data_IF_592882740446
#
_entry.id   IF_592882740446
#
_cell.length_a   1.000
_cell.length_b   1.000
_cell.length_c   1.000
_cell.angle_alpha   90.00
_cell.angle_beta   90.00
_cell.angle_gamma   90.00
#
_symmetry.space_group_name_H-M   'P 1'
#
loop_
_entity.id
_entity.type
_entity.pdbx_description
1 polymer ?
#
# COMPACT_ATOMS: atom_id res chain seq x y z
N UNK A 1 20.14 -12.93 -26.78
CA UNK A 1 19.18 -13.49 -25.80
C UNK A 1 19.36 -13.12 -24.83
N UNK A 2 18.82 -12.47 -24.05
CA UNK A 2 18.93 -12.24 -22.32
C UNK A 2 19.44 -13.36 -21.98
N UNK A 3 20.47 -13.19 -20.41
CA UNK A 3 20.86 -14.32 -19.94
C UNK A 3 20.15 -14.22 -18.37
N UNK A 4 20.13 -15.55 -18.19
CA UNK A 4 18.75 -16.00 -17.02
C UNK A 4 19.59 -14.71 -15.81
N UNK A 5 21.16 -15.18 -15.61
CA UNK A 5 21.88 -14.22 -14.68
C UNK A 5 21.20 -12.30 -14.95
N UNK A 6 20.97 -12.07 -15.92
CA UNK A 6 20.60 -10.62 -15.83
C UNK A 6 19.13 -10.48 -15.42
N UNK A 7 18.44 -11.55 -15.69
CA UNK A 7 16.60 -11.62 -15.45
C UNK A 7 17.18 -11.67 -13.74
N UNK A 8 17.52 -12.39 -12.99
CA UNK A 8 17.66 -12.32 -11.68
C UNK A 8 18.79 -11.25 -10.94
N UNK A 9 19.40 -10.42 -11.33
CA UNK A 9 19.83 -9.39 -11.07
C UNK A 9 18.78 -8.39 -11.30
N UNK A 10 17.92 -8.00 -12.08
CA UNK A 10 17.36 -6.69 -12.51
C UNK A 10 15.91 -7.44 -11.78
N UNK A 11 15.64 -8.32 -11.12
CA UNK A 11 14.74 -8.43 -10.62
C UNK A 11 15.36 -8.23 -8.85
N UNK A 12 16.43 -8.75 -8.54
CA UNK A 12 16.95 -8.73 -7.31
C UNK A 12 17.29 -6.96 -6.95
N UNK A 13 17.41 -6.42 -7.76
CA UNK A 13 17.63 -4.78 -7.85
C UNK A 13 16.73 -3.80 -7.67
N UNK A 14 15.34 -4.50 -8.69
CA UNK A 14 14.06 -4.06 -8.41
C UNK A 14 13.48 -4.38 -7.00
N UNK A 15 13.63 -5.47 -6.60
CA UNK A 15 13.30 -5.63 -5.05
C UNK A 15 13.78 -4.99 -3.92
N UNK A 16 15.39 -5.19 -4.08
CA UNK A 16 15.88 -4.13 -3.31
C UNK A 16 15.40 -2.47 -3.37
N UNK A 17 15.15 -1.71 -4.42
CA UNK A 17 14.90 -0.37 -4.09
C UNK A 17 13.40 -0.39 -3.61
N UNK A 18 12.52 -1.38 -4.80
CA UNK A 18 11.16 -1.30 -4.30
C UNK A 18 10.66 -1.63 -2.45
N UNK A 19 11.53 -2.62 -1.99
CA UNK A 19 11.39 -3.01 -0.45
C UNK A 19 12.13 -1.76 0.44
N UNK A 20 13.37 -0.98 0.25
CA UNK A 20 14.04 0.13 0.63
C UNK A 20 12.27 1.47 0.39
N UNK A 21 12.51 1.27 -0.47
CA UNK A 21 11.46 3.07 -0.79
C UNK A 21 10.13 2.51 -0.19
N UNK A 22 9.47 1.45 0.43
CA UNK A 22 8.24 1.00 0.92
C UNK A 22 8.46 1.21 2.21
N UNK A 23 9.65 1.12 2.84
CA UNK A 23 10.40 1.77 4.08
C UNK A 23 9.74 2.95 4.84
N UNK A 24 9.76 3.83 4.07
CA UNK A 24 9.30 5.04 4.01
C UNK A 24 7.79 5.81 3.55
N UNK A 25 7.15 4.98 2.27
CA UNK A 25 5.96 5.23 2.00
C UNK A 25 4.70 5.05 3.25
N UNK A 26 4.69 4.16 3.82
CA UNK A 26 3.69 3.48 4.23
C UNK A 26 3.80 4.91 5.57
N UNK A 27 4.52 4.88 6.17
CA UNK A 27 5.29 6.34 7.16
C UNK A 27 4.72 7.43 7.33
N UNK A 28 4.92 8.05 5.18
CA UNK A 28 4.38 9.45 4.68
C UNK A 28 2.36 9.30 5.15
N UNK A 29 2.21 7.87 4.20
CA UNK A 29 0.58 7.86 4.16
C UNK A 29 -0.28 7.90 5.38
N UNK A 30 0.48 7.43 6.30
CA UNK A 30 -0.02 7.29 7.92
C UNK A 30 0.01 8.44 8.68
N UNK A 31 1.23 9.24 8.67
CA UNK A 31 1.91 10.31 8.88
C UNK A 31 1.12 11.66 8.97
N UNK A 32 0.59 11.61 7.29
CA UNK A 32 0.23 13.24 6.91
C UNK A 32 -1.26 12.92 7.42
N UNK A 33 -2.01 11.97 7.49
CA UNK A 33 -3.69 11.97 8.59
C UNK A 33 -3.29 12.38 9.76
N UNK A 34 -2.59 12.15 10.67
CA UNK A 34 -2.14 12.15 11.74
C UNK A 34 -1.83 13.67 12.04
N UNK A 35 -1.49 14.32 10.98
CA UNK A 35 -0.77 15.77 11.09
C UNK A 35 -1.84 16.66 10.99
N UNK A 36 -3.04 16.39 10.13
CA UNK A 36 -4.41 16.66 9.62
C UNK A 36 -4.53 16.50 11.02
N UNK A 37 -5.19 15.18 11.86
CA UNK A 37 -5.59 15.83 13.05
C UNK A 37 -5.32 16.20 14.13
N UNK A 38 -4.11 16.36 14.28
CA UNK A 38 -3.21 17.14 15.34
C UNK A 38 -3.38 18.68 14.84
N UNK A 39 -3.82 18.98 13.54
CA UNK A 39 -3.81 20.44 13.13
C UNK A 39 -5.30 20.62 13.46
N UNK A 40 -6.35 19.97 13.14
CA UNK A 40 -7.44 20.31 12.78
C UNK A 40 -7.76 20.52 14.67
N UNK A 41 -7.45 19.81 15.34
CA UNK A 41 -7.72 19.58 16.97
C UNK A 41 -7.01 21.29 17.44
N UNK A 42 -5.85 21.36 16.81
CA UNK A 42 -5.40 23.03 17.23
C UNK A 42 -6.34 24.10 16.44
N UNK A 43 -6.58 23.91 15.73
CA UNK A 43 -7.59 25.00 14.96
C UNK A 43 -8.77 24.78 15.70
N UNK A 44 -9.81 23.90 16.17
CA UNK A 44 -10.92 24.21 16.34
C UNK A 44 -10.27 24.05 18.01
N UNK A 45 -9.58 24.18 19.10
CA UNK A 45 -9.12 23.92 20.61
C UNK A 45 -8.70 25.53 20.60
N UNK A 46 -7.51 26.08 19.90
CA UNK A 46 -6.74 27.23 19.82
C UNK A 46 -5.58 26.38 20.84
N UNK A 47 -5.52 25.49 21.70
CA UNK A 47 -4.63 24.93 22.74
C UNK A 47 -3.39 24.41 21.46
N UNK A 48 -2.27 25.39 22.01
CA UNK A 48 -0.73 25.61 21.54
C UNK A 48 -0.05 24.18 21.59
N UNK A 49 -0.54 23.13 22.38
CA UNK A 49 -0.14 21.82 22.41
C UNK A 49 0.19 21.25 21.45
N UNK A 50 -1.43 21.65 20.53
CA UNK A 50 -1.61 20.85 19.22
C UNK A 50 -0.67 21.29 18.51
N UNK A 51 -0.41 22.51 18.13
CA UNK A 51 0.48 23.16 17.19
C UNK A 51 1.88 22.45 17.21
N UNK A 52 2.38 22.44 18.52
CA UNK A 52 3.42 21.90 18.45
C UNK A 52 3.42 20.67 18.65
N UNK A 53 2.49 19.74 18.74
CA UNK A 53 2.49 18.02 18.17
C UNK A 53 2.90 18.40 16.91
N UNK A 54 2.00 18.98 16.07
CA UNK A 54 1.76 19.38 14.24
C UNK A 54 3.07 19.40 13.79
N UNK A 55 3.91 20.40 14.52
CA UNK A 55 5.63 20.65 14.11
C UNK A 55 6.36 19.69 14.71
N UNK A 56 6.36 18.99 15.69
CA UNK A 56 7.21 17.97 15.92
C UNK A 56 7.35 17.11 15.09
N UNK A 57 5.78 16.28 14.80
CA UNK A 57 5.86 15.22 14.19
C UNK A 57 5.66 15.49 12.62
N UNK A 58 5.81 16.71 12.18
CA UNK A 58 5.95 17.38 11.07
C UNK A 58 7.19 17.46 10.66
N UNK A 59 8.33 17.70 11.48
CA UNK A 59 9.73 17.37 11.55
C UNK A 59 10.02 15.64 11.05
N UNK A 60 9.42 14.72 11.56
CA UNK A 60 10.19 13.60 11.70
C UNK A 60 9.52 12.97 10.16
N UNK A 61 8.08 13.55 10.26
CA UNK A 61 7.17 13.20 8.49
C UNK A 61 8.10 13.87 7.14
N UNK A 62 9.06 15.08 7.76
CA UNK A 62 9.50 16.03 6.72
C UNK A 62 11.08 14.93 6.78
N UNK A 63 11.22 14.30 7.32
CA UNK A 63 12.96 13.36 6.99
C UNK A 63 12.49 11.91 6.61
N UNK A 64 11.33 11.51 6.85
CA UNK A 64 10.59 10.37 6.09
C UNK A 64 10.61 10.52 4.58
N UNK A 65 9.49 11.83 4.63
CA UNK A 65 9.22 12.30 2.98
C UNK A 65 10.49 12.91 1.86
N UNK A 66 11.37 13.24 2.44
CA UNK A 66 12.35 13.40 1.53
C UNK A 66 13.21 11.67 1.05
N UNK A 67 13.60 10.70 1.80
CA UNK A 67 14.04 9.54 1.90
C UNK A 67 12.99 9.03 0.55
N UNK A 68 11.56 9.11 1.23
CA UNK A 68 10.39 8.46 -0.18
C UNK A 68 10.93 9.10 -1.30
N UNK A 69 10.75 10.18 -1.54
CA UNK A 69 11.27 10.91 -2.99
C UNK A 69 12.18 10.43 -3.50
N UNK A 70 13.44 10.41 -3.08
CA UNK A 70 14.60 9.82 -3.70
C UNK A 70 14.50 8.76 -4.10
N UNK A 71 13.82 7.95 -3.07
CA UNK A 71 13.89 5.84 -3.51
C UNK A 71 12.57 6.07 -3.95
N UNK A 72 11.79 6.56 -4.75
CA UNK A 72 10.64 6.32 -5.59
C UNK A 72 10.93 7.46 -7.07
N UNK A 73 11.43 8.50 -6.92
CA UNK A 73 12.74 8.64 -8.27
C UNK A 73 13.17 7.72 -8.85
N UNK A 74 14.22 7.17 -7.89
CA UNK A 74 15.03 5.37 -8.64
C UNK A 74 14.47 4.84 -8.51
N UNK A 75 13.20 4.49 -8.65
CA UNK A 75 12.32 3.24 -8.81
C UNK A 75 11.44 3.56 -10.45
N UNK A 76 11.22 5.08 -10.28
CA UNK A 76 10.57 5.27 -12.01
C UNK A 76 11.06 5.14 -12.99
N UNK A 77 12.19 5.64 -12.26
CA UNK A 77 13.92 4.88 -13.73
C UNK A 77 13.69 3.65 -13.93
N UNK A 78 13.83 2.68 -12.83
CA UNK A 78 14.09 1.51 -13.07
C UNK A 78 13.40 0.63 -13.71
N UNK A 79 12.09 1.30 -14.22
CA UNK A 79 10.86 0.88 -14.94
C UNK A 79 11.61 0.83 -16.63
N UNK A 80 12.22 1.78 -16.88
CA UNK A 80 13.05 2.42 -18.17
C UNK A 80 14.33 1.77 -18.05
N UNK A 81 14.89 1.90 -17.11
CA UNK A 81 16.31 1.31 -17.58
C UNK A 81 16.68 -0.29 -17.41
N UNK A 82 15.91 -0.90 -16.63
CA UNK A 82 16.23 -2.59 -16.39
C UNK A 82 15.18 -3.28 -16.69
N UNK A 83 13.42 -2.33 -17.68
CA UNK A 83 12.43 -3.38 -17.60
C UNK A 83 12.48 -2.71 -19.51
N UNK A 84 13.07 -2.33 -20.01
CA UNK A 84 12.60 -1.69 -21.33
C UNK A 84 11.43 -2.57 -22.62
N UNK A 85 11.51 -3.47 -22.53
CA UNK A 85 10.66 -4.29 -23.59
C UNK A 85 9.49 -4.13 -22.46
N UNK A 86 9.51 -4.45 -21.18
CA UNK A 86 7.84 -4.48 -21.10
C UNK A 86 7.50 -2.83 -20.56
N UNK A 87 8.47 -1.81 -20.37
CA UNK A 87 7.90 -0.30 -21.03
C UNK A 87 7.12 0.20 -22.12
N UNK A 88 7.84 -0.54 -23.23
CA UNK A 88 7.53 -0.91 -24.61
C UNK A 88 5.98 -1.25 -24.49
N UNK A 89 6.52 -2.46 -24.46
CA UNK A 89 5.15 -3.92 -25.00
C UNK A 89 3.43 -3.41 -23.63
N UNK A 90 3.72 -2.48 -22.92
CA UNK A 90 2.77 -1.96 -21.75
C UNK A 90 2.64 -0.73 -21.32
N UNK A 91 3.49 0.22 -22.37
CA UNK A 91 3.61 1.67 -21.68
C UNK A 91 2.55 2.71 -22.35
N UNK A 92 1.77 1.75 -23.00
CA UNK A 92 0.37 2.83 -23.30
C UNK A 92 -0.66 2.72 -21.97
N UNK A 93 -0.66 1.81 -21.23
CA UNK A 93 -1.56 1.71 -20.20
C UNK A 93 -1.38 1.98 -19.02
N UNK A 94 0.24 1.34 -18.85
CA UNK A 94 0.63 1.34 -17.62
C UNK A 94 1.45 2.46 -17.42
N UNK A 95 1.80 3.57 -18.63
CA UNK A 95 2.60 4.80 -18.26
C UNK A 95 1.56 5.83 -17.85
N UNK A 96 0.76 5.57 -18.34
CA UNK A 96 -0.85 6.53 -18.08
C UNK A 96 -1.26 6.68 -16.62
N UNK A 97 -1.42 5.83 -15.95
CA UNK A 97 -1.41 6.19 -14.07
C UNK A 97 -0.10 6.85 -13.82
N UNK A 98 1.09 6.53 -14.12
CA UNK A 98 2.25 6.98 -13.79
C UNK A 98 2.33 8.28 -14.25
N UNK A 99 2.38 8.76 -15.13
CA UNK A 99 2.30 10.22 -15.90
C UNK A 99 0.92 11.03 -15.29
N UNK A 100 -0.10 10.40 -14.72
CA UNK A 100 -0.98 11.29 -14.15
C UNK A 100 -0.91 11.42 -12.50
N UNK A 101 -0.09 10.31 -11.71
CA UNK A 101 0.26 10.09 -10.46
C UNK A 101 1.56 11.06 -10.51
N UNK A 102 2.16 11.56 -11.35
CA UNK A 102 2.96 12.91 -11.44
C UNK A 102 2.57 14.42 -11.52
N UNK A 103 2.19 14.22 -12.74
CA UNK A 103 1.37 15.56 -12.71
C UNK A 103 0.28 15.92 -11.54
N UNK A 104 -0.78 15.05 -11.11
CA UNK A 104 -1.88 15.29 -10.03
C UNK A 104 -0.95 15.52 -8.68
N UNK A 105 -0.70 14.39 -8.11
CA UNK A 105 -0.53 13.85 -6.94
C UNK A 105 1.13 14.47 -6.42
N UNK A 106 1.93 14.13 -7.46
CA UNK A 106 3.69 14.70 -6.79
C UNK A 106 3.75 16.17 -6.56
N UNK A 107 3.02 16.70 -7.54
CA UNK A 107 3.16 18.31 -7.46
C UNK A 107 2.47 18.85 -6.27
N UNK A 108 1.22 17.88 -5.92
CA UNK A 108 -0.02 18.67 -5.15
C UNK A 108 0.90 18.94 -3.70
N UNK A 109 1.30 17.54 -3.70
CA UNK A 109 2.04 17.39 -2.14
C UNK A 109 3.17 17.93 -2.05
N UNK A 110 4.34 18.24 -3.37
CA UNK A 110 5.48 18.37 -3.09
C UNK A 110 5.48 20.20 -2.77
N UNK A 111 4.45 20.61 -3.52
CA UNK A 111 3.51 22.27 -3.26
C UNK A 111 3.68 22.41 -1.86
N UNK A 112 2.67 21.38 -1.16
CA UNK A 112 1.87 21.98 0.00
C UNK A 112 3.08 21.12 1.05
N UNK A 113 3.77 20.89 0.75
CA UNK A 113 4.63 20.28 2.12
C UNK A 113 5.40 21.40 2.40
N UNK A 114 6.18 22.01 1.16
CA UNK A 114 6.89 23.41 1.35
C UNK A 114 5.86 24.43 2.26
N UNK A 115 4.78 24.59 1.92
CA UNK A 115 4.03 25.45 2.72
C UNK A 115 4.30 25.26 4.21
N UNK A 116 3.56 23.87 4.15
CA UNK A 116 3.24 23.20 5.74
C UNK A 116 4.54 23.71 6.52
N UNK A 117 5.89 22.97 6.03
CA UNK A 117 6.82 23.90 6.88
C UNK A 117 6.88 25.24 7.34
N UNK A 118 6.85 26.04 5.78
CA UNK A 118 7.43 27.38 5.99
C UNK A 118 6.21 28.30 5.81
N UNK A 119 4.78 27.66 5.88
CA UNK A 119 3.68 28.86 5.99
C UNK A 119 2.74 29.08 7.20
N UNK A 120 3.80 28.50 8.59
CA UNK A 120 3.15 28.32 10.26
C UNK A 120 2.87 30.17 10.48
N UNK A 121 3.95 30.97 9.69
CA UNK A 121 4.08 32.88 9.97
C UNK A 121 3.43 33.58 8.92
N UNK A 122 2.86 32.93 7.78
CA UNK A 122 2.52 33.36 6.76
C UNK A 122 0.89 33.25 6.46
N UNK A 123 0.53 32.30 6.87
CA UNK A 123 -0.58 31.66 6.61
C UNK A 123 -2.07 31.70 8.04
N UNK A 124 -2.80 31.87 7.56
CA UNK A 124 -4.02 32.03 8.83
C UNK A 124 -4.18 30.27 9.58
N UNK A 125 -4.64 30.18 10.67
CA UNK A 125 -4.94 28.82 11.17
C UNK A 125 -4.97 27.92 10.22
N UNK A 126 -6.77 27.97 9.45
CA UNK A 126 -7.19 28.00 8.56
C UNK A 126 -6.70 27.11 7.70
N UNK A 127 -5.87 28.45 6.82
CA UNK A 127 -5.36 28.13 5.42
C UNK A 127 -4.30 27.17 6.09
N UNK A 128 -3.18 27.16 6.77
CA UNK A 128 -2.46 26.41 7.16
C UNK A 128 -3.54 24.75 7.21
N UNK A 129 -4.22 24.82 7.89
CA UNK A 129 -4.95 23.23 7.60
C UNK A 129 -5.40 22.74 6.54
N UNK A 130 -5.71 23.35 6.04
CA UNK A 130 -6.36 23.21 4.18
C UNK A 130 -5.02 22.72 3.69
N UNK A 131 -3.62 23.60 3.99
CA UNK A 131 -2.77 22.94 3.06
C UNK A 131 -2.27 21.60 3.93
N UNK A 132 -2.37 21.23 4.73
CA UNK A 132 -1.72 19.98 5.41
C UNK A 132 -2.79 18.92 4.76
N UNK A 133 -4.41 19.01 4.53
CA UNK A 133 -5.37 18.58 3.96
C UNK A 133 -4.92 18.38 2.77
N UNK A 134 -5.09 19.68 2.14
CA UNK A 134 -4.51 19.26 0.75
C UNK A 134 -2.97 17.98 0.69
N UNK A 135 -2.12 18.38 1.12
CA UNK A 135 -1.02 17.50 1.58
C UNK A 135 -1.59 16.12 1.66
N UNK A 136 -2.21 15.78 2.72
CA UNK A 136 -2.98 14.58 2.70
C UNK A 136 -3.53 14.07 1.45
N UNK A 137 -4.39 14.63 1.00
CA UNK A 137 -4.53 14.15 -0.44
C UNK A 137 -4.01 14.07 -1.37
N UNK A 138 -3.48 14.69 -1.76
CA UNK A 138 -1.80 14.86 -2.43
C UNK A 138 -1.69 13.19 -2.26
N UNK A 139 -0.29 13.22 -0.85
CA UNK A 139 -0.20 11.47 -0.78
C UNK A 139 -1.10 10.09 -0.76
N UNK A 140 -2.29 10.70 -0.87
CA UNK A 140 -3.17 9.36 -0.78
C UNK A 140 -3.48 9.30 -2.58
N UNK A 141 -3.71 10.70 -3.41
CA UNK A 141 -4.16 10.24 -4.75
C UNK A 141 -2.85 9.65 -5.31
N UNK A 142 -1.39 9.87 -4.84
CA UNK A 142 -0.41 9.10 -5.58
C UNK A 142 -0.60 7.30 -5.30
N UNK A 143 -0.75 7.35 -4.05
CA UNK A 143 -0.83 5.59 -3.90
C UNK A 143 -2.34 4.91 -4.62
N UNK A 144 -3.21 5.92 -4.62
CA UNK A 144 -4.46 5.94 -5.93
C UNK A 144 -3.56 5.13 -7.37
N UNK A 145 -2.69 6.04 -7.94
CA UNK A 145 -2.52 5.97 -9.29
C UNK A 145 -1.27 5.13 -9.15
N UNK A 146 -0.43 4.63 -8.59
CA UNK A 146 0.60 3.76 -8.37
C UNK A 146 -0.22 2.24 -8.26
N UNK A 147 -0.90 2.33 -7.55
CA UNK A 147 -1.96 0.95 -7.24
C UNK A 147 -3.14 0.66 -8.34
N UNK A 148 -3.73 1.72 -8.62
CA UNK A 148 -3.70 1.32 -10.60
C UNK A 148 -3.58 0.40 -11.41
N UNK A 149 -2.04 1.28 -11.77
CA UNK A 149 -0.67 0.61 -12.32
C UNK A 149 -0.58 -0.54 -11.98
N UNK A 150 -0.10 -0.96 -10.51
CA UNK A 150 -0.22 -2.31 -10.20
C UNK A 150 -1.09 -3.48 -10.03
N UNK A 151 -2.68 -3.07 -9.55
CA UNK A 151 -3.93 -3.84 -9.89
C UNK A 151 -4.13 -4.03 -11.31
N UNK A 152 -3.91 -3.27 -12.25
CA UNK A 152 -3.73 -3.55 -13.86
C UNK A 152 -2.45 -4.64 -14.54
N UNK A 153 -1.45 -4.61 -13.54
CA UNK A 153 -0.45 -5.88 -13.49
C UNK A 153 -0.72 -7.16 -13.13
N UNK A 154 -1.68 -7.26 -12.14
CA UNK A 154 -2.62 -8.13 -11.62
C UNK A 154 -3.73 -8.90 -12.46
N UNK A 155 -4.26 -7.91 -12.98
CA UNK A 155 -5.71 -8.27 -13.83
C UNK A 155 -5.47 -7.11 -14.81
N UNK A 156 -5.12 -7.70 -16.08
CA UNK A 156 -5.16 -6.62 -17.07
C UNK A 156 -6.80 -6.29 -18.08
N UNK A 157 -7.77 -5.77 -17.40
CA UNK A 157 -8.29 -5.14 -18.12
C UNK A 157 -8.49 -3.60 -18.88
N UNK A 158 -9.15 -3.76 -20.10
CA UNK A 158 -9.24 -2.38 -20.65
C UNK A 158 -7.88 -2.85 -21.75
N UNK A 159 -7.59 -3.34 -21.76
CA UNK A 159 -6.14 -3.44 -22.82
C UNK A 159 -6.54 -4.53 -24.05
N UNK A 160 -5.71 -4.48 -25.04
CA UNK A 160 -6.14 -4.84 -26.21
C UNK A 160 -4.50 -5.60 -26.84
N UNK A 161 -3.90 -6.71 -27.70
CA UNK A 161 -2.64 -6.68 -27.99
C UNK A 161 -2.62 -6.76 -29.69
N UNK A 162 -1.99 -5.34 -30.01
CA UNK A 162 -1.80 -4.74 -31.28
C UNK A 162 -0.69 -5.72 -32.15
N UNK A 163 -1.27 -6.36 -32.86
CA UNK A 163 -0.15 -7.26 -33.92
C UNK A 163 0.99 -6.00 -35.10
N UNK A 164 0.31 -5.27 -35.11
CA UNK A 164 0.74 -3.52 -35.82
C UNK A 164 1.83 -3.47 -35.46
N UNK A 165 1.91 -2.82 -33.93
CA UNK A 165 2.42 -2.02 -32.85
C UNK A 165 3.67 -3.34 -32.49
N UNK A 166 3.08 -4.43 -32.42
CA UNK A 166 3.70 -5.53 -30.91
C UNK A 166 3.69 -4.86 -29.83
N UNK A 167 2.48 -4.21 -29.08
CA UNK A 167 2.66 -4.04 -27.68
C UNK A 167 1.14 -3.75 -27.12
N UNK A 168 0.69 -3.86 -26.41
CA UNK A 168 -0.45 -4.06 -25.19
C UNK A 168 -1.06 -1.90 -25.93
N UNK A 169 -1.97 -1.77 -26.05
CA UNK A 169 -2.80 -0.89 -26.20
C UNK A 169 -4.18 -0.32 -25.73
N UNK A 170 -4.58 0.78 -25.02
CA UNK A 170 -5.51 0.83 -24.25
C UNK A 170 -6.88 1.04 -24.82
N UNK A 171 -7.52 0.43 -24.71
CA UNK A 171 -8.89 0.37 -25.31
C UNK A 171 -9.80 1.02 -24.27
N UNK A 172 -9.96 0.47 -23.12
CA UNK A 172 -10.95 1.32 -22.13
C UNK A 172 -10.27 2.37 -20.86
N UNK A 173 -9.92 3.13 -20.66
CA UNK A 173 -9.48 3.68 -19.59
C UNK A 173 -9.71 3.70 -17.80
N UNK A 174 -11.13 3.84 -18.37
CA UNK A 174 -12.16 3.50 -17.05
C UNK A 174 -12.07 2.27 -16.28
N UNK A 175 -12.23 1.15 -17.54
CA UNK A 175 -11.80 -0.50 -17.17
C UNK A 175 -10.86 -0.09 -16.29
N UNK A 176 -9.57 -0.03 -16.55
CA UNK A 176 -8.12 0.20 -15.70
C UNK A 176 -8.61 0.90 -14.78
N UNK A 177 -8.91 2.05 -14.32
CA UNK A 177 -9.33 2.95 -13.23
C UNK A 177 -9.73 2.10 -12.11
N UNK A 178 -11.06 1.69 -12.30
CA UNK A 178 -12.31 0.82 -11.51
C UNK A 178 -11.71 -0.78 -11.65
N UNK A 179 -10.98 -1.02 -11.76
CA UNK A 179 -10.44 -2.23 -12.00
C UNK A 179 -10.39 -2.89 -10.37
N UNK A 180 -11.20 -3.65 -10.31
CA UNK A 180 -11.62 -4.72 -8.80
C UNK A 180 -10.05 -4.82 -8.24
N UNK A 181 -8.91 -5.10 -8.47
CA UNK A 181 -8.03 -5.62 -8.14
C UNK A 181 -7.42 -4.13 -7.59
N UNK A 182 -7.28 -3.61 -8.61
CA UNK A 182 -6.81 -2.33 -7.97
C UNK A 182 -7.35 -1.24 -6.99
N UNK A 183 -9.01 -1.40 -6.95
CA UNK A 183 -9.93 -0.87 -6.17
C UNK A 183 -9.55 -1.76 -4.03
N UNK A 184 -9.44 -3.05 -4.31
CA UNK A 184 -8.81 -3.52 -2.70
C UNK A 184 -7.79 -3.49 -2.83
N UNK A 185 -6.39 -3.33 -3.96
CA UNK A 185 -4.89 -2.94 -3.87
C UNK A 185 -5.13 -1.64 -2.76
N UNK A 186 -6.01 -0.46 -3.93
CA UNK A 186 -5.93 0.37 -2.92
C UNK A 186 -6.31 0.41 -1.61
N UNK A 187 -7.70 0.54 -1.40
CA UNK A 187 -7.72 0.59 0.28
C UNK A 187 -7.10 -0.02 1.20
N UNK A 188 -6.64 -1.76 0.80
CA UNK A 188 -6.00 -2.18 1.76
C UNK A 188 -4.25 -1.63 2.14
N UNK A 189 -3.79 -1.58 1.05
CA UNK A 189 -2.63 -0.81 1.06
C UNK A 189 -2.33 0.69 1.58
N UNK A 190 -3.74 1.35 1.52
CA UNK A 190 -3.66 2.56 1.97
C UNK A 190 -3.88 2.70 3.71
N UNK A 191 -4.72 1.76 4.06
CA UNK A 191 -5.64 1.17 5.44
C UNK A 191 -3.99 1.09 6.32
N UNK A 192 -2.83 0.18 5.28
CA UNK A 192 -1.99 -0.22 6.02
C UNK A 192 -0.79 0.43 6.30
N UNK A 193 -0.85 1.51 5.68
CA UNK A 193 0.20 2.24 5.67
C UNK A 193 -0.10 3.60 7.15
N UNK A 194 -1.58 3.61 7.27
CA UNK A 194 -2.41 4.10 8.32
C UNK A 194 -2.37 3.74 9.59
N UNK A 195 -1.98 2.62 9.44
CA UNK A 195 -1.88 1.55 10.52
C UNK A 195 -0.18 1.77 11.22
N UNK A 196 0.27 2.05 10.20
CA UNK A 196 2.09 1.95 10.14
C UNK A 196 2.56 3.02 10.61
N UNK A 197 1.73 4.59 10.45
CA UNK A 197 1.88 6.13 10.70
C UNK A 197 1.46 5.91 12.63
N UNK A 198 0.36 5.62 12.70
CA UNK A 198 -0.58 5.08 13.97
C UNK A 198 0.88 4.76 14.87
N UNK A 199 1.20 3.33 14.77
CA UNK A 199 1.99 2.47 14.84
C UNK A 199 3.04 3.15 15.86
N UNK A 200 3.60 4.35 14.54
CA UNK A 200 5.22 4.90 15.25
C UNK A 200 4.56 5.55 15.93
N UNK A 201 3.94 6.77 15.91
CA UNK A 201 3.31 7.71 16.74
C UNK A 201 3.23 7.73 18.36
N UNK A 202 2.48 5.85 18.23
CA UNK A 202 2.14 5.83 19.71
C UNK A 202 3.62 5.36 20.36
N UNK A 203 4.37 4.25 19.31
CA UNK A 203 5.77 3.74 20.09
C UNK A 203 6.67 4.75 20.41
N UNK A 204 6.65 6.18 19.79
CA UNK A 204 7.42 6.83 20.31
C UNK A 204 6.62 7.58 21.60
N UNK A 205 5.57 7.72 21.64
CA UNK A 205 4.35 8.50 22.75
C UNK A 205 4.83 7.10 23.66
N UNK A 206 4.64 6.31 23.71
CA UNK A 206 4.94 5.27 24.97
C UNK A 206 6.14 5.05 25.85
N UNK A 207 7.24 5.11 24.75
CA UNK A 207 8.50 5.46 24.81
C UNK A 207 8.89 6.55 26.03
N UNK A 208 8.12 7.74 25.59
CA UNK A 208 8.29 9.16 26.01
C UNK A 208 7.59 8.81 27.51
N UNK A 209 6.44 8.40 27.57
CA UNK A 209 5.54 8.20 28.79
C UNK A 209 6.39 6.92 30.24
N UNK A 210 7.24 5.97 29.52
CA UNK A 210 8.11 4.97 30.21
C UNK A 210 9.47 5.60 30.78
N UNK A 211 9.74 6.77 30.33
CA UNK A 211 10.77 7.93 30.15
C UNK A 211 10.54 9.03 31.34
N UNK A 212 9.06 9.23 31.70
CA UNK A 212 8.78 9.99 32.47
C UNK A 212 8.87 11.75 31.62
N UNK A 213 8.58 11.51 30.21
CA UNK A 213 9.19 12.98 29.42
C UNK A 213 7.79 13.19 28.84
N UNK A 214 7.75 14.61 28.90
CA UNK A 214 6.51 15.65 27.71
C UNK A 214 5.35 14.75 27.97
N UNK A 215 5.05 14.05 29.38
CA UNK A 215 3.84 13.49 29.56
C UNK A 215 2.56 13.70 29.06
N UNK A 216 2.44 15.15 29.22
CA UNK A 216 0.98 16.11 28.43
C UNK A 216 0.84 15.71 26.91
N UNK A 217 2.17 15.88 26.35
CA UNK A 217 2.56 15.85 24.34
C UNK A 217 2.37 14.03 24.40
N UNK A 218 3.03 13.42 25.27
CA UNK A 218 3.19 12.19 25.19
C UNK A 218 1.67 11.34 25.05
N UNK A 219 1.09 11.56 26.18
CA UNK A 219 -0.22 11.09 26.46
C UNK A 219 -1.49 11.75 25.09
N UNK A 220 -1.69 12.90 24.76
CA UNK A 220 -2.44 13.13 23.87
C UNK A 220 -1.73 12.91 22.08
N UNK A 221 -0.72 12.84 21.66
CA UNK A 221 -0.37 11.85 20.51
C UNK A 221 -0.48 10.59 20.94
N UNK A 222 -0.59 9.66 21.95
CA UNK A 222 -1.10 8.48 22.00
C UNK A 222 -2.28 8.40 22.10
N UNK A 223 -2.94 9.16 22.56
CA UNK A 223 -4.78 8.85 22.66
C UNK A 223 -4.97 8.85 20.93
N UNK A 224 -4.66 10.21 20.43
CA UNK A 224 -5.09 10.77 18.77
C UNK A 224 -4.11 9.35 17.90
N UNK A 225 -3.19 8.67 17.88
CA UNK A 225 -2.42 7.33 17.51
C UNK A 225 -3.36 6.14 17.95
N UNK A 226 -3.43 5.87 19.29
CA UNK A 226 -4.42 4.98 19.30
C UNK A 226 -5.91 4.46 18.96
N UNK A 227 -6.62 5.49 18.92
CA UNK A 227 -7.93 6.07 18.15
C UNK A 227 -8.06 5.69 16.84
N UNK A 228 -6.95 6.20 16.01
CA UNK A 228 -6.71 6.04 14.51
C UNK A 228 -6.14 4.85 13.94
N UNK A 229 -5.44 4.76 14.64
CA UNK A 229 -4.69 3.39 14.67
C UNK A 229 -5.58 2.21 15.06
N UNK A 230 -6.24 2.53 15.96
CA UNK A 230 -7.83 1.60 16.37
C UNK A 230 -8.46 0.79 14.61
N UNK A 231 -9.01 2.25 14.50
CA UNK A 231 -10.08 2.31 13.48
C UNK A 231 -9.03 1.81 11.97
N UNK A 232 -8.13 2.54 12.05
CA UNK A 232 -7.36 2.06 10.64
C UNK A 232 -6.86 0.29 10.66
N UNK A 233 -6.73 -0.32 12.37
CA UNK A 233 -6.62 -2.09 11.75
C UNK A 233 -7.23 -2.55 11.80
N UNK A 234 -8.77 -2.10 12.24
CA UNK A 234 -10.23 -3.11 12.38
C UNK A 234 -10.27 -3.07 10.25
N UNK A 235 -10.07 -1.60 9.40
CA UNK A 235 -10.07 -1.43 8.29
C UNK A 235 -9.26 -2.38 7.60
N UNK A 236 -7.53 -2.54 7.85
CA UNK A 236 -6.91 -3.35 7.87
C UNK A 236 -7.25 -4.85 7.28
N UNK A 237 -7.96 -5.67 8.31
CA UNK A 237 -8.57 -6.85 8.58
C UNK A 237 -9.57 -7.20 7.98
N UNK A 238 -10.43 -6.47 7.34
CA UNK A 238 -11.96 -6.78 6.60
C UNK A 238 -11.50 -6.45 5.31
N UNK A 239 -10.65 -5.05 5.15
CA UNK A 239 -10.74 -5.32 3.57
C UNK A 239 -9.16 -6.07 3.18
N UNK A 240 -8.62 -6.85 3.87
CA UNK A 240 -7.52 -8.38 3.98
C UNK A 240 -8.23 -9.46 3.62
N UNK A 241 -9.51 -9.79 4.37
CA UNK A 241 -10.68 -10.52 4.18
C UNK A 241 -10.89 -10.62 2.58
N UNK A 242 -11.65 -9.14 2.85
CA UNK A 242 -12.24 -8.69 0.49
C UNK A 242 -11.08 -9.26 0.50
N UNK A 243 -10.11 -8.69 -0.05
CA UNK A 243 -9.21 -8.86 -0.84
C UNK A 243 -8.53 -10.33 -1.39
N UNK A 244 -8.47 -10.73 -0.12
CA UNK A 244 -8.22 -12.76 -0.21
C UNK A 244 -9.53 -13.30 -0.96
N UNK A 245 -10.65 -12.88 -0.73
CA UNK A 245 -11.74 -13.50 -1.36
C UNK A 245 -11.59 -12.93 -2.98
N UNK A 246 -11.25 -11.74 -3.31
CA UNK A 246 -11.54 -11.13 -4.60
C UNK A 246 -9.70 -11.62 -5.45
N UNK A 247 -9.14 -11.86 -4.68
CA UNK A 247 -7.57 -12.49 -5.15
C UNK A 247 -7.98 -13.97 -5.67
N UNK A 248 -8.91 -14.80 -5.29
CA UNK A 248 -9.55 -16.07 -5.62
C UNK A 248 -10.09 -16.31 -6.54
N UNK A 249 -11.03 -15.09 -7.29
CA UNK A 249 -11.61 -14.91 -8.61
C UNK A 249 -10.37 -14.56 -9.23
N UNK A 250 -9.38 -13.40 -9.37
CA UNK A 250 -8.51 -12.85 -10.25
C UNK A 250 -7.47 -13.39 -10.48
N UNK A 251 -6.78 -14.61 -9.56
CA UNK A 251 -5.31 -15.20 -9.38
C UNK A 251 -5.36 -16.51 -8.50
N UNK A 252 -5.99 -17.12 -8.69
CA UNK A 252 -6.22 -18.79 -8.06
C UNK A 252 -4.69 -19.38 -7.33
N UNK A 253 -3.86 -18.75 -8.57
CA UNK A 253 -2.21 -19.72 -8.39
C UNK A 253 -2.01 -19.30 -6.83
N UNK A 254 -2.55 -17.91 -6.54
CA UNK A 254 -1.59 -16.83 -5.15
C UNK A 254 -2.13 -17.17 -4.16
N UNK A 255 -3.50 -17.76 -4.22
CA UNK A 255 -4.22 -17.62 -3.22
C UNK A 255 -4.29 -19.45 -2.22
N UNK A 256 -3.56 -20.29 -3.28
CA UNK A 256 -3.49 -21.88 -3.49
C UNK A 256 -1.64 -21.94 -2.92
N UNK A 257 -0.83 -21.05 -3.43
CA UNK A 257 0.31 -20.79 -2.83
C UNK A 257 0.74 -20.18 -1.65
N UNK A 258 -0.34 -19.22 -0.97
CA UNK A 258 -0.27 -18.47 0.30
C UNK A 258 -0.74 -19.49 1.22
N UNK A 259 -2.07 -20.14 0.89
CA UNK A 259 -2.63 -21.53 1.89
C UNK A 259 -1.50 -22.69 1.71
N UNK A 260 -0.76 -22.79 1.16
CA UNK A 260 0.14 -23.53 0.82
C UNK A 260 -0.72 -24.80 0.41
N UNK A 261 -1.35 -24.73 -0.43
CA UNK A 261 -2.82 -25.98 -0.95
C UNK A 261 -2.18 -26.49 -2.48
N UNK A 262 -1.82 -27.99 -1.87
CA UNK A 262 -1.16 -28.57 -3.24
C UNK A 262 -2.38 -29.30 -4.06
N UNK A 263 -3.32 -29.68 -3.52
CA UNK A 263 -4.58 -30.66 -3.75
C UNK A 263 -5.21 -29.74 -3.71
N UNK A 264 -6.64 -29.93 -4.91
CA UNK A 264 -7.68 -29.22 -4.07
C UNK A 264 -8.42 -29.98 -3.11
N UNK A 265 -8.59 -28.45 -2.37
CA UNK A 265 -9.37 -28.62 -0.40
C UNK A 265 -10.88 -28.91 -1.15
N UNK A 266 -10.94 -30.07 -0.54
CA UNK A 266 -12.96 -30.51 -0.40
C UNK A 266 -13.44 -29.51 0.37
N UNK A 267 -14.88 -29.20 0.25
CA UNK A 267 -16.01 -28.42 0.81
C UNK A 267 -16.11 -29.08 2.15
N UNK A 268 -16.07 -28.57 3.51
CA UNK A 268 -15.12 -26.95 3.98
C UNK A 268 -13.83 -27.05 3.58
N UNK A 269 -13.17 -26.49 2.96
CA UNK A 269 -12.00 -26.04 3.10
C UNK A 269 -10.84 -25.74 4.34
N UNK A 270 -9.57 -25.99 4.27
CA UNK A 270 -9.22 -25.57 5.81
C UNK A 270 -8.32 -24.79 5.86
N UNK A 271 -8.17 -23.90 6.55
CA UNK A 271 -7.23 -22.67 6.57
C UNK A 271 -5.81 -22.80 7.32
N UNK A 272 -4.76 -23.36 6.59
CA UNK A 272 -3.27 -22.78 7.35
C UNK A 272 -2.93 -21.95 8.15
N UNK A 273 -3.00 -22.09 9.54
CA UNK A 273 -2.59 -20.95 10.22
C UNK A 273 -0.85 -20.92 9.80
N UNK A 274 -0.20 -22.20 10.03
CA UNK A 274 0.99 -22.48 9.82
C UNK A 274 0.88 -23.21 8.78
N UNK A 275 1.81 -23.09 8.23
CA UNK A 275 2.40 -24.58 7.04
C UNK A 275 4.47 -24.44 6.85
N UNK A 276 4.55 -25.76 6.68
CA UNK A 276 5.77 -25.67 6.18
C UNK A 276 5.84 -26.23 4.96
N UNK A 277 6.08 -25.66 3.50
CA UNK A 277 5.74 -26.32 2.29
C UNK A 277 6.80 -26.67 2.05
N UNK A 278 6.69 -28.07 0.98
CA UNK A 278 8.34 -28.48 0.53
C UNK A 278 7.63 -28.89 -1.06
N UNK A 279 8.47 -27.98 -2.00
CA UNK A 279 8.21 -27.68 -3.23
C UNK A 279 8.92 -28.76 -4.29
N UNK A 280 9.79 -29.32 -3.41
CA UNK A 280 10.01 -30.80 -4.38
C UNK A 280 9.26 -32.07 -3.88
N UNK A 281 8.82 -32.07 -3.45
CA UNK A 281 7.28 -33.00 -3.12
C UNK A 281 5.81 -32.82 -2.76
N UNK A 282 6.09 -31.57 -3.64
CA UNK A 282 4.59 -30.77 -3.66
C UNK A 282 3.51 -31.37 -2.79
N UNK A 283 3.95 -31.08 -1.19
CA UNK A 283 3.15 -31.25 0.16
C UNK A 283 4.01 -30.37 1.23
N UNK A 284 3.14 -30.42 2.43
CA UNK A 284 3.30 -29.79 3.65
C UNK A 284 4.16 -30.57 4.32
N UNK A 285 5.26 -30.94 4.72
CA UNK A 285 5.83 -31.27 5.68
C UNK A 285 5.58 -30.73 7.16
N UNK A 286 4.78 -30.09 7.22
CA UNK A 286 4.45 -29.64 8.56
C UNK A 286 3.03 -28.39 8.48
N UNK A 287 1.70 -29.04 9.14
CA UNK A 287 0.89 -27.83 9.04
C UNK A 287 0.11 -27.50 10.62
N UNK A 288 -0.49 -26.57 10.70
CA UNK A 288 -1.30 -26.68 11.63
C UNK A 288 -2.51 -25.49 10.65
N UNK A 289 -3.63 -26.68 10.72
CA UNK A 289 -4.71 -25.95 10.46
C UNK A 289 -6.31 -25.71 11.20
N UNK A 290 -6.68 -24.23 11.02
CA UNK A 290 -8.38 -24.35 11.48
C UNK A 290 -9.33 -24.63 10.56
N UNK A 291 -9.87 -26.06 11.02
CA UNK A 291 -11.14 -26.68 9.65
C UNK A 291 -12.24 -25.36 9.43
N UNK A 292 -12.69 -25.29 8.22
CA UNK A 292 -13.62 -24.72 7.40
C UNK A 292 -13.00 -23.06 7.47
N UNK A 293 -12.66 -22.67 7.80
CA UNK A 293 -12.57 -20.91 8.39
C UNK A 293 -11.94 -20.75 6.76
N UNK A 294 -11.40 -21.48 5.61
CA UNK A 294 -11.09 -20.89 4.30
C UNK A 294 -12.09 -21.23 3.61
N UNK A 295 -12.96 -22.16 3.73
CA UNK A 295 -14.17 -21.94 2.87
C UNK A 295 -15.07 -20.80 3.50
N UNK A 296 -15.09 -20.35 4.68
CA UNK A 296 -16.12 -19.37 4.73
C UNK A 296 -15.23 -17.90 4.24
N UNK A 297 -13.61 -17.67 4.52
CA UNK A 297 -12.78 -16.40 4.24
C UNK A 297 -12.81 -16.58 2.46
N UNK A 298 -12.62 -17.76 1.98
CA UNK A 298 -12.00 -17.66 0.95
C UNK A 298 -12.86 -18.07 -0.39
N UNK A 299 -14.24 -18.57 -0.08
CA UNK A 299 -15.44 -18.83 -0.99
C UNK A 299 -16.93 -17.98 -0.89
N UNK A 300 -16.66 -17.76 0.94
CA UNK A 300 -17.56 -17.39 1.46
C UNK A 300 -19.10 -18.46 1.09
N UNK A 301 -18.50 -19.49 1.45
CA UNK A 301 -19.48 -21.02 1.32
C UNK A 301 -19.10 -22.33 2.11
N UNK A 302 -19.60 -22.53 2.72
CA UNK A 302 -19.24 -24.64 3.17
C UNK A 302 -19.13 -25.55 2.17
N UNK A 303 -19.86 -25.42 0.76
CA UNK A 303 -20.29 -26.40 -0.14
C UNK A 303 -19.45 -26.51 -1.39
N UNK A 304 -18.02 -25.44 -1.83
CA UNK A 304 -17.32 -25.18 -2.34
C UNK A 304 -16.29 -25.22 -2.40
N UNK A 305 -15.45 -26.31 -2.87
CA UNK A 305 -14.16 -26.39 -3.60
C UNK A 305 -13.33 -25.47 -3.41
N UNK A 306 -11.87 -25.56 -3.47
CA UNK A 306 -10.85 -24.97 -3.60
C UNK A 306 -9.83 -25.55 -4.38
N UNK A 307 -9.65 -24.60 -5.60
CA UNK A 307 -8.78 -25.89 -6.54
C UNK A 307 -7.27 -25.62 -5.84
N UNK A 308 -6.47 -26.47 -5.82
CA UNK A 308 -4.82 -26.54 -5.50
C UNK A 308 -4.03 -26.11 -6.22
N UNK A 309 -2.84 -26.12 -6.03
CA UNK A 309 -1.83 -25.54 -7.31
C UNK A 309 -1.41 -27.13 -8.41
N UNK A 310 -1.66 -28.10 -7.80
CA UNK A 310 -1.70 -29.66 -9.31
C UNK A 310 -2.85 -29.16 -9.98
N UNK A 311 -3.84 -28.47 -9.59
CA UNK A 311 -5.16 -28.45 -10.59
C UNK A 311 -4.56 -27.52 -11.20
N UNK A 312 -3.72 -25.96 -10.88
CA UNK A 312 -4.51 -24.78 -11.55
C UNK A 312 -2.80 -24.70 -12.52
N UNK A 313 -1.83 -25.50 -12.49
CA UNK A 313 -0.92 -26.26 -13.28
C UNK A 313 -0.63 -27.19 -14.43
N UNK A 314 -2.33 -27.83 -14.20
CA UNK A 314 -2.87 -28.88 -15.22
C UNK A 314 -3.04 -28.14 -16.28
#
# INVERSE_FOLDING_TARGET
>A
MVSEQLVDLSRLQFAATAMYHFLFVPLTIGMVWMLVIMESVYVMTGKTIYKDMTRFWGKLFGINFALGVTTGITLEFQFGTNWAYYSHYVGDIFGAPLAIEGLMAFFLESTFIGLFFFGWDRLSRQQHLLVTILMAVGTNLSALWILIANGWMQNPVGSEFSYETMRMELTDFWAVVFNPVAQGKFVHTVSAGYVTGAMFVLSISAWYLLRGRDVEFAKRSFRIAAAFGFASICSVIVLGDESGYALGEAQQTKLAAMEAMWETEPAPASFNVIALPNEAEMKNDFAIHIPWVMGLIGTRSLDKELPGLNQIYA
#
